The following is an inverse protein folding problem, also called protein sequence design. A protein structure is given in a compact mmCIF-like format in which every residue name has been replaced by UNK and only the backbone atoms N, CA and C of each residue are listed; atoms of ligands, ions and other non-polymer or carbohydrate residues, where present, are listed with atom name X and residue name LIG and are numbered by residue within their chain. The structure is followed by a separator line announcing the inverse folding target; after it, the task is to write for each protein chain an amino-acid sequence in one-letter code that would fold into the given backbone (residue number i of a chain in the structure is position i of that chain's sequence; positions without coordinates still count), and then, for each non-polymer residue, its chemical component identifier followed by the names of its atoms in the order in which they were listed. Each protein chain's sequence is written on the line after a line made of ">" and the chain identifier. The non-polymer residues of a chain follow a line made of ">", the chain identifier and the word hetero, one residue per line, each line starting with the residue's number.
data_IF_979303398335
#
_entry.id   IF_979303398335
#
_cell.length_a   1.000
_cell.length_b   1.000
_cell.length_c   1.000
_cell.angle_alpha   90.00
_cell.angle_beta   90.00
_cell.angle_gamma   90.00
#
_symmetry.space_group_name_H-M   'P 1'
#
loop_
_entity.id
_entity.type
_entity.pdbx_description
1 polymer ?
#
# COMPACT_ATOMS: atom_id res chain seq x y z
N UNK A 1 -30.25 -29.89 2.82
CA UNK A 1 -29.27 -28.82 2.20
C UNK A 1 -29.48 -27.37 3.23
N UNK A 2 -28.35 -27.23 3.62
CA UNK A 2 -27.36 -26.62 3.11
C UNK A 2 -27.37 -25.11 3.47
N UNK A 3 -26.83 -24.51 4.72
CA UNK A 3 -25.50 -23.81 4.47
C UNK A 3 -24.67 -23.57 5.76
N UNK A 4 -23.63 -23.88 6.15
CA UNK A 4 -22.82 -23.40 7.09
C UNK A 4 -22.36 -21.62 6.88
N UNK A 5 -21.83 -20.85 7.86
CA UNK A 5 -21.02 -20.14 7.65
C UNK A 5 -20.74 -20.13 9.38
N UNK A 6 -19.73 -20.58 9.65
CA UNK A 6 -19.11 -19.80 11.12
C UNK A 6 -18.40 -18.59 11.25
N UNK A 7 -18.86 -17.39 12.14
CA UNK A 7 -18.17 -16.39 12.32
C UNK A 7 -16.43 -16.69 12.66
N UNK A 8 -15.42 -16.44 12.08
CA UNK A 8 -14.13 -16.47 12.57
C UNK A 8 -13.82 -15.51 13.49
N UNK A 9 -13.41 -16.14 14.80
CA UNK A 9 -12.38 -15.03 15.64
C UNK A 9 -11.54 -14.63 15.72
N UNK A 10 -11.29 -13.44 15.42
CA UNK A 10 -10.22 -12.44 15.06
C UNK A 10 -9.45 -11.89 16.22
N UNK A 11 -9.18 -13.38 17.46
CA UNK A 11 -8.74 -12.73 18.74
C UNK A 11 -7.76 -13.88 19.75
N UNK A 12 -7.84 -14.84 18.83
CA UNK A 12 -7.32 -16.00 19.80
C UNK A 12 -5.95 -16.75 19.17
N UNK A 13 -5.60 -15.87 17.87
CA UNK A 13 -4.02 -16.17 17.33
C UNK A 13 -3.05 -15.27 17.82
N UNK A 14 -1.62 -16.26 18.20
CA UNK A 14 -0.85 -15.77 18.54
C UNK A 14 -0.77 -15.35 20.22
N UNK A 15 -1.05 -16.47 21.16
CA UNK A 15 -0.61 -16.69 22.90
C UNK A 15 0.48 -17.36 22.83
N UNK A 16 1.56 -17.41 22.27
CA UNK A 16 3.12 -18.53 22.26
C UNK A 16 3.40 -17.84 23.51
N UNK A 17 3.92 -18.04 24.94
CA UNK A 17 4.83 -18.12 25.82
C UNK A 17 6.24 -17.46 24.93
N UNK A 18 6.84 -16.61 25.19
CA UNK A 18 8.20 -16.10 24.67
C UNK A 18 8.71 -17.34 24.88
N UNK A 19 9.03 -17.79 25.64
CA UNK A 19 10.26 -18.91 26.10
C UNK A 19 10.34 -20.50 25.58
N UNK A 20 9.12 -20.69 25.09
CA UNK A 20 8.91 -22.14 24.48
C UNK A 20 9.14 -21.91 22.92
N UNK A 21 8.92 -20.75 22.52
CA UNK A 21 9.69 -20.78 20.69
C UNK A 21 10.59 -20.94 20.38
N UNK A 22 11.66 -20.39 21.49
CA UNK A 22 13.04 -20.13 20.95
C UNK A 22 13.73 -21.72 20.86
N UNK A 23 13.42 -22.20 21.64
CA UNK A 23 14.61 -23.47 21.86
C UNK A 23 13.80 -24.82 20.34
N UNK A 24 13.21 -24.42 19.64
CA UNK A 24 12.82 -24.97 18.46
C UNK A 24 13.06 -24.35 17.28
N UNK A 25 14.20 -23.38 17.39
CA UNK A 25 14.79 -22.52 16.71
C UNK A 25 15.46 -23.26 15.98
N UNK A 26 16.14 -23.30 14.05
CA UNK A 26 17.11 -23.72 13.91
C UNK A 26 18.55 -22.90 14.49
N UNK A 27 19.64 -23.61 14.44
CA UNK A 27 20.56 -23.11 15.26
C UNK A 27 21.29 -21.52 15.38
N UNK A 28 21.19 -21.09 13.85
CA UNK A 28 21.38 -20.01 13.23
C UNK A 28 20.34 -18.96 14.13
N UNK A 29 19.23 -19.04 13.86
CA UNK A 29 17.65 -18.22 14.32
C UNK A 29 18.47 -18.04 15.85
N UNK A 30 18.37 -19.36 16.57
CA UNK A 30 18.82 -19.57 18.03
C UNK A 30 20.18 -18.47 18.32
N UNK A 31 21.39 -18.25 17.63
CA UNK A 31 22.21 -17.19 17.76
C UNK A 31 22.10 -16.17 17.29
N UNK A 32 21.06 -15.79 16.29
CA UNK A 32 20.41 -14.25 15.89
C UNK A 32 19.76 -14.08 17.19
N UNK A 33 18.96 -14.51 17.79
CA UNK A 33 17.98 -14.18 18.83
C UNK A 33 18.74 -14.14 20.18
N UNK A 34 19.77 -14.53 20.59
CA UNK A 34 20.83 -14.58 21.78
C UNK A 34 21.66 -13.81 21.40
N UNK A 35 22.13 -13.07 20.37
CA UNK A 35 22.74 -12.21 19.86
C UNK A 35 21.95 -10.31 20.02
N UNK A 36 21.00 -10.52 20.44
CA UNK A 36 19.72 -9.31 20.09
C UNK A 36 19.56 -9.27 21.42
N UNK A 37 19.84 -10.34 22.84
CA UNK A 37 19.23 -10.21 23.92
C UNK A 37 18.58 -10.94 24.55
N UNK A 38 17.95 -11.78 23.55
CA UNK A 38 16.34 -12.72 23.73
C UNK A 38 15.57 -12.26 22.90
N UNK A 39 14.02 -13.45 22.99
CA UNK A 39 13.11 -12.92 22.38
C UNK A 39 12.24 -11.87 22.66
N UNK A 40 12.27 -11.91 24.08
CA UNK A 40 11.49 -10.36 25.11
C UNK A 40 12.17 -9.17 24.33
N UNK A 41 13.61 -9.24 24.23
CA UNK A 41 14.21 -7.88 24.03
C UNK A 41 13.30 -7.45 22.61
N UNK A 42 13.60 -8.71 21.88
CA UNK A 42 13.14 -8.63 20.26
C UNK A 42 11.76 -7.82 19.98
N UNK A 43 10.85 -8.58 20.88
CA UNK A 43 9.24 -8.37 20.78
C UNK A 43 8.92 -7.04 21.78
N UNK A 44 9.88 -6.26 22.38
CA UNK A 44 9.80 -4.89 23.01
C UNK A 44 10.47 -4.42 22.50
N UNK A 45 11.18 -4.77 21.08
CA UNK A 45 11.81 -4.00 20.42
C UNK A 45 10.66 -3.36 18.94
N UNK A 46 9.84 -4.58 18.61
CA UNK A 46 8.97 -3.70 17.72
C UNK A 46 8.10 -3.19 17.88
N UNK A 47 7.39 -1.78 17.23
CA UNK A 47 6.54 -1.01 17.78
C UNK A 47 5.17 -1.90 17.14
N UNK A 48 4.13 -1.68 18.72
CA UNK A 48 2.68 -2.78 18.25
C UNK A 48 2.17 -2.41 16.33
N UNK A 49 1.30 -3.25 16.47
CA UNK A 49 0.85 -3.20 15.23
C UNK A 49 -0.18 -2.20 14.38
N UNK A 50 -0.54 -1.37 15.23
CA UNK A 50 -1.87 -0.41 15.59
C UNK A 50 -1.14 0.65 15.59
N UNK A 51 0.11 1.18 15.24
CA UNK A 51 1.05 1.93 14.85
C UNK A 51 1.44 2.21 13.53
N UNK A 52 1.01 0.98 12.79
CA UNK A 52 1.25 0.62 11.39
C UNK A 52 0.26 1.00 10.38
N UNK A 53 -1.39 1.70 11.15
CA UNK A 53 -2.40 1.87 10.28
C UNK A 53 -2.69 2.57 8.90
N UNK A 54 -1.70 3.83 9.38
CA UNK A 54 -1.92 4.87 8.31
C UNK A 54 -0.53 4.43 7.32
N UNK A 55 0.21 3.68 7.43
CA UNK A 55 1.29 3.55 6.46
C UNK A 55 0.94 2.08 5.64
N UNK A 56 0.40 1.18 6.54
CA UNK A 56 -0.46 0.10 5.83
C UNK A 56 -1.69 0.88 4.41
N UNK A 57 -2.53 1.54 4.92
CA UNK A 57 -3.58 2.17 4.16
C UNK A 57 -2.75 2.68 2.68
N UNK A 58 -1.73 3.36 3.14
CA UNK A 58 -1.29 4.22 1.99
C UNK A 58 -0.08 2.91 1.43
N UNK A 59 0.19 2.00 2.02
CA UNK A 59 0.83 0.77 1.10
C UNK A 59 -0.46 -0.12 0.42
N UNK A 60 -1.43 -0.22 0.97
CA UNK A 60 -2.48 -0.52 0.31
C UNK A 60 -2.70 0.86 -0.88
N UNK A 61 -3.01 1.74 -0.93
CA UNK A 61 -3.36 1.99 -2.00
C UNK A 61 -2.08 2.01 -3.18
N UNK A 62 -1.27 1.77 -2.82
CA UNK A 62 0.15 1.92 -3.71
C UNK A 62 -0.34 0.41 -4.87
N UNK A 63 -0.59 -1.22 -3.79
CA UNK A 63 -1.30 -2.17 -4.01
C UNK A 63 -1.78 -2.80 -5.69
N UNK A 64 -2.43 -1.53 -6.28
CA UNK A 64 -2.73 -1.87 -7.09
C UNK A 64 -2.00 -1.10 -8.61
N UNK A 65 -2.03 -1.94 -9.54
CA UNK A 65 -1.43 -1.63 -11.11
C UNK A 65 -1.64 -0.07 -11.48
N UNK A 66 -3.32 -0.07 -11.69
CA UNK A 66 -4.59 1.05 -12.20
C UNK A 66 -4.18 2.19 -11.74
N UNK A 67 -3.53 2.15 -9.81
CA UNK A 67 -3.46 3.22 -9.52
C UNK A 67 -1.96 3.89 -9.44
N UNK A 68 -0.94 2.97 -9.59
CA UNK A 68 0.31 2.73 -9.89
C UNK A 68 0.21 3.88 -11.54
N UNK A 69 0.39 3.28 -12.38
CA UNK A 69 -0.24 3.96 -14.11
C UNK A 69 -1.25 5.23 -13.73
N UNK A 70 -2.05 5.62 -12.81
CA UNK A 70 -2.23 6.63 -12.95
C UNK A 70 -0.94 7.90 -12.05
N UNK A 71 -0.57 7.16 -11.33
CA UNK A 71 0.37 8.34 -10.92
C UNK A 71 1.36 8.76 -11.64
N UNK A 72 2.12 7.84 -12.32
CA UNK A 72 2.57 8.09 -13.72
C UNK A 72 2.26 8.98 -14.81
N UNK A 73 0.76 8.71 -14.99
CA UNK A 73 0.51 9.77 -15.67
C UNK A 73 0.09 11.14 -15.16
N UNK A 74 -0.17 11.52 -13.77
CA UNK A 74 -0.26 12.82 -13.02
C UNK A 74 1.06 13.09 -12.83
N UNK A 75 2.59 12.00 -13.03
CA UNK A 75 3.89 12.83 -12.73
C UNK A 75 4.42 13.38 -14.05
N UNK A 76 3.69 13.08 -15.51
CA UNK A 76 3.69 13.41 -16.30
C UNK A 76 3.39 14.73 -16.58
N UNK A 77 1.74 14.53 -16.33
CA UNK A 77 1.02 16.51 -16.19
C UNK A 77 -0.11 16.26 -15.55
N UNK A 78 -0.47 17.52 -15.56
CA UNK A 78 -1.77 17.66 -14.17
C UNK A 78 -2.76 16.79 -15.81
N UNK A 79 -4.13 15.87 -14.99
CA UNK A 79 -4.97 15.56 -15.55
C UNK A 79 -6.57 15.93 -15.82
N UNK A 80 -6.92 16.03 -16.08
CA UNK A 80 -8.69 15.70 -15.39
C UNK A 80 -9.10 14.14 -15.80
N UNK A 81 -10.06 13.99 -15.49
CA UNK A 81 -10.69 12.43 -15.37
C UNK A 81 -10.85 12.11 -16.49
N UNK A 82 -12.05 12.64 -17.48
CA UNK A 82 -11.91 12.33 -18.66
C UNK A 82 -10.31 11.70 -19.47
N UNK A 83 -9.37 12.33 -19.55
CA UNK A 83 -8.23 12.05 -19.96
C UNK A 83 -7.32 11.03 -19.47
N UNK A 84 -7.34 10.75 -17.93
CA UNK A 84 -7.51 9.73 -17.15
C UNK A 84 -7.86 8.60 -17.60
N UNK A 85 -9.19 8.23 -17.65
CA UNK A 85 -10.36 7.36 -18.46
C UNK A 85 -9.64 7.16 -19.71
N UNK A 86 -9.31 7.91 -20.67
CA UNK A 86 -8.85 7.57 -21.88
C UNK A 86 -7.32 6.49 -21.53
N UNK A 87 -6.74 6.64 -20.62
CA UNK A 87 -4.99 6.43 -20.40
C UNK A 87 -5.62 5.10 -19.67
N UNK A 88 -6.47 4.65 -18.75
CA UNK A 88 -6.73 3.36 -17.42
C UNK A 88 -7.89 2.72 -18.69
N UNK A 89 -8.37 3.25 -19.65
CA UNK A 89 -9.61 2.36 -20.16
C UNK A 89 -11.32 1.69 -19.01
N UNK A 90 -11.31 2.58 -18.02
CA UNK A 90 -11.83 2.65 -16.99
C UNK A 90 -13.66 2.87 -17.14
N UNK A 91 -14.42 2.52 -16.83
CA UNK A 91 -15.40 3.19 -16.46
C UNK A 91 -15.12 4.74 -15.25
N UNK A 92 -16.29 5.42 -15.64
CA UNK A 92 -15.91 6.86 -14.47
C UNK A 92 -16.47 6.28 -13.41
N UNK A 93 -16.98 5.54 -12.49
CA UNK A 93 -17.38 4.68 -11.05
C UNK A 93 -16.16 4.22 -10.77
N UNK A 94 -15.47 3.14 -11.95
CA UNK A 94 -14.27 2.62 -11.44
C UNK A 94 -12.79 3.59 -11.40
N UNK A 95 -13.00 4.64 -12.33
CA UNK A 95 -11.75 5.71 -12.33
C UNK A 95 -11.78 6.75 -10.99
N UNK A 96 -13.51 6.74 -10.39
CA UNK A 96 -13.43 7.79 -9.33
C UNK A 96 -13.20 7.16 -7.92
N UNK A 97 -13.40 5.52 -7.82
CA UNK A 97 -13.03 5.13 -6.72
C UNK A 97 -11.66 4.95 -6.55
N UNK A 98 -10.78 5.14 -8.15
CA UNK A 98 -9.07 5.03 -7.54
C UNK A 98 -8.78 6.26 -7.08
N UNK A 99 -9.45 6.99 -7.69
CA UNK A 99 -8.85 8.69 -7.31
C UNK A 99 -9.01 8.91 -6.04
N UNK A 100 -10.37 8.55 -5.26
CA UNK A 100 -10.60 8.70 -4.18
C UNK A 100 -9.53 7.90 -3.29
N UNK A 101 -9.06 6.93 -3.43
CA UNK A 101 -7.95 6.16 -2.83
C UNK A 101 -6.99 6.52 -2.79
N UNK A 102 -6.14 7.38 -3.66
CA UNK A 102 -5.33 7.74 -4.38
C UNK A 102 -5.27 9.55 -3.49
N UNK A 103 -6.23 10.30 -3.27
CA UNK A 103 -6.57 11.44 -2.44
C UNK A 103 -6.53 10.92 -1.05
N UNK A 104 -7.22 10.34 -0.50
CA UNK A 104 -7.54 9.52 0.84
C UNK A 104 -5.85 9.32 1.39
N UNK A 105 -5.30 8.56 0.19
CA UNK A 105 -3.65 8.22 0.73
C UNK A 105 -3.00 8.85 0.93
N UNK A 106 -3.19 10.52 0.22
CA UNK A 106 -2.13 11.82 0.10
C UNK A 106 -1.22 11.69 -1.09
N UNK A 107 -1.38 10.64 -2.04
CA UNK A 107 -0.49 10.71 -2.97
C UNK A 107 -0.96 11.61 -4.54
N UNK A 108 -2.43 12.00 -4.87
CA UNK A 108 -2.55 13.21 -5.38
C UNK A 108 -3.65 13.81 -4.75
N UNK A 109 -4.09 15.08 -5.46
CA UNK A 109 -4.58 16.16 -5.06
C UNK A 109 -5.76 16.33 -6.33
N UNK A 110 -6.69 17.15 -6.11
CA UNK A 110 -7.51 17.92 -7.30
C UNK A 110 -7.42 19.24 -6.42
N UNK A 111 -7.80 20.09 -7.70
CA UNK A 111 -7.74 21.53 -8.21
C UNK A 111 -8.83 21.54 -9.18
N UNK A 112 -9.95 22.63 -8.72
CA UNK A 112 -10.97 23.36 -9.88
C UNK A 112 -10.23 24.24 -10.72
N UNK A 113 -10.05 23.82 -11.46
CA UNK A 113 -9.67 25.23 -12.68
C UNK A 113 -10.78 25.46 -13.53
N UNK A 114 -11.46 26.29 -13.66
CA UNK A 114 -12.74 26.90 -14.14
C UNK A 114 -13.93 26.28 -14.14
N UNK A 115 -14.29 25.04 -15.15
CA UNK A 115 -15.47 23.99 -15.30
C UNK A 115 -14.76 22.53 -14.77
N UNK A 116 -13.19 22.15 -14.97
CA UNK A 116 -12.88 21.12 -14.84
C UNK A 116 -12.09 20.66 -13.71
N UNK A 117 -12.57 19.98 -12.55
CA UNK A 117 -11.47 19.29 -12.01
C UNK A 117 -10.32 19.10 -12.64
N UNK A 118 -9.22 18.93 -12.35
CA UNK A 118 -7.80 18.89 -12.76
C UNK A 118 -7.09 18.03 -11.18
N UNK A 119 -6.64 16.82 -11.60
CA UNK A 119 -6.06 16.36 -10.72
C UNK A 119 -3.73 16.04 -11.07
N UNK A 120 -3.53 16.66 -9.48
CA UNK A 120 -2.25 16.52 -9.67
C UNK A 120 -1.59 15.48 -8.25
N UNK A 121 -0.66 15.28 -9.05
CA UNK A 121 0.67 14.54 -8.25
C UNK A 121 1.07 15.57 -6.75
N UNK A 122 1.03 14.57 -5.94
CA UNK A 122 1.81 15.43 -4.48
C UNK A 122 2.88 14.86 -4.52
N UNK A 123 3.87 15.78 -3.59
CA UNK A 123 5.30 15.59 -3.47
C UNK A 123 5.50 14.33 -2.48
N UNK A 124 4.66 13.53 -2.16
CA UNK A 124 4.33 12.59 -1.26
C UNK A 124 4.27 11.14 -2.32
N UNK A 125 2.82 11.53 -3.47
CA UNK A 125 3.05 10.89 -4.47
C UNK A 125 4.02 10.56 -5.74
N UNK A 126 4.79 12.10 -5.30
CA UNK A 126 6.30 11.58 -6.85
C UNK A 126 7.02 11.00 -6.06
N UNK A 127 7.23 11.07 -4.71
CA UNK A 127 8.35 10.22 -4.13
C UNK A 127 8.26 9.49 -4.26
N UNK A 128 7.34 8.34 -3.89
CA UNK A 128 6.87 7.33 -4.10
C UNK A 128 7.03 6.35 -5.66
N UNK A 129 6.75 7.12 -6.81
CA UNK A 129 7.13 6.50 -7.80
C UNK A 129 8.54 6.62 -8.44
N UNK A 130 9.31 7.23 -7.69
CA UNK A 130 11.14 7.70 -7.79
C UNK A 130 11.61 6.08 -7.96
N UNK A 131 11.33 5.91 -9.48
CA UNK A 131 12.11 5.75 -10.40
C UNK A 131 12.14 6.06 -11.20
N UNK A 132 12.92 6.23 -12.17
CA UNK A 132 13.06 7.00 -13.71
C UNK A 132 12.72 5.67 -14.04
N UNK A 133 12.14 5.34 -14.61
CA UNK A 133 11.18 4.41 -16.07
C UNK A 133 11.68 5.79 -17.26
N UNK A 134 12.48 5.00 -18.06
CA UNK A 134 13.13 5.84 -19.34
C UNK A 134 11.72 5.50 -20.47
N UNK A 135 11.27 6.54 -21.40
CA UNK A 135 10.49 5.89 -22.17
C UNK A 135 10.87 4.68 -23.24
N UNK A 136 12.39 4.43 -22.84
CA UNK A 136 12.60 3.45 -23.59
C UNK A 136 11.93 1.81 -23.16
N UNK A 137 11.85 1.89 -21.64
CA UNK A 137 11.08 0.68 -21.03
C UNK A 137 9.82 0.34 -21.33
N UNK A 138 8.82 0.74 -21.95
CA UNK A 138 7.31 0.49 -22.52
C UNK A 138 7.92 0.06 -23.72
N UNK A 139 7.30 -1.27 -23.67
CA UNK A 139 7.32 -2.44 -25.23
C UNK A 139 5.99 -1.51 -26.12
N UNK A 140 6.83 -0.77 -27.11
CA UNK A 140 5.64 -0.69 -28.29
C UNK A 140 4.88 -1.83 -28.67
N UNK A 141 3.60 -2.14 -28.35
CA UNK A 141 3.06 -3.22 -29.04
C UNK A 141 2.66 -3.22 -30.32
#
# INVERSE_FOLDING_TARGET
>A
MDTMQTGTKSGELYSLKPTEGVLNLPPEMQAIVKSKGGLNILIEQVPPAELFEDEAERFKALSSPVRIQILHALVTADLCPSILKNITGMSDSKLSYHLEILERAGFIAHEQRQKWRIYVITVEGRKTIGHERQPSDIPIL
#
